data_IF_788459144497
#
_entry.id   IF_788459144497
#
_cell.length_a   1.000
_cell.length_b   1.000
_cell.length_c   1.000
_cell.angle_alpha   90.00
_cell.angle_beta   90.00
_cell.angle_gamma   90.00
#
_symmetry.space_group_name_H-M   'P 1'
#
loop_
_entity.id
_entity.type
_entity.pdbx_description
1 polymer ?
#
# COMPACT_ATOMS: atom_id res chain seq x y z
N UNK A 1 -12.13 6.57 53.57
CA UNK A 1 -11.35 5.78 52.65
C UNK A 1 -11.71 6.15 51.13
N UNK A 2 -13.37 5.91 51.26
CA UNK A 2 -14.00 5.52 49.91
C UNK A 2 -13.94 6.73 49.17
N UNK A 3 -13.60 7.64 49.33
CA UNK A 3 -14.14 9.49 48.25
C UNK A 3 -13.12 9.69 47.41
N UNK A 4 -11.97 8.97 48.23
CA UNK A 4 -10.33 9.31 46.67
C UNK A 4 -10.32 8.65 45.78
N UNK A 5 -11.41 7.15 45.37
CA UNK A 5 -11.48 6.11 43.91
C UNK A 5 -12.33 7.12 43.15
N UNK A 6 -13.43 7.11 43.40
CA UNK A 6 -13.94 8.58 42.42
C UNK A 6 -13.49 9.27 41.88
N UNK A 7 -12.44 10.57 42.39
CA UNK A 7 -11.78 11.15 42.20
C UNK A 7 -10.98 10.82 40.77
N UNK A 8 -10.34 9.55 40.76
CA UNK A 8 -9.25 9.23 39.75
C UNK A 8 -9.83 8.85 38.62
N UNK A 9 -10.88 8.18 38.38
CA UNK A 9 -11.66 8.08 37.61
C UNK A 9 -12.75 9.19 36.91
N UNK A 10 -13.03 9.88 37.56
CA UNK A 10 -13.04 11.07 36.54
C UNK A 10 -12.01 12.14 35.79
N UNK A 11 -11.08 11.79 36.07
CA UNK A 11 -10.01 12.40 35.58
C UNK A 11 -9.22 12.02 34.45
N UNK A 12 -9.71 10.06 33.77
CA UNK A 12 -9.49 9.84 32.73
C UNK A 12 -10.27 9.81 31.78
N UNK A 13 -11.52 10.45 32.37
CA UNK A 13 -12.52 10.26 31.39
C UNK A 13 -12.58 11.65 30.59
N UNK A 14 -12.20 12.61 31.20
CA UNK A 14 -11.87 14.37 30.35
C UNK A 14 -10.42 14.29 29.43
N UNK A 15 -9.68 13.27 29.42
CA UNK A 15 -8.74 13.28 28.89
C UNK A 15 -9.38 12.67 27.45
N UNK A 16 -9.85 12.10 27.46
CA UNK A 16 -10.42 11.13 26.13
C UNK A 16 -11.47 11.43 25.20
N UNK A 17 -11.81 12.99 26.00
CA UNK A 17 -12.74 13.92 25.13
C UNK A 17 -12.39 14.73 24.29
N UNK A 18 -11.46 15.28 24.92
CA UNK A 18 -10.40 16.48 24.10
C UNK A 18 -9.98 15.97 22.80
N UNK A 19 -9.87 14.62 23.08
CA UNK A 19 -8.62 14.14 21.78
C UNK A 19 -9.72 13.77 20.76
N UNK A 20 -10.98 13.75 20.10
CA UNK A 20 -11.93 13.43 19.19
C UNK A 20 -12.04 14.39 18.28
N UNK A 21 -11.65 14.03 17.11
CA UNK A 21 -12.27 14.92 16.19
C UNK A 21 -11.24 14.52 14.61
N UNK A 22 -11.01 15.71 13.77
CA UNK A 22 -10.07 15.66 12.45
C UNK A 22 -9.13 16.36 12.76
N UNK A 23 -7.73 15.41 12.28
CA UNK A 23 -6.03 15.86 12.97
C UNK A 23 -5.35 16.04 11.43
N UNK A 24 -4.55 16.96 11.07
CA UNK A 24 -4.07 17.61 10.24
C UNK A 24 -2.66 17.18 11.02
N UNK A 25 -1.77 15.82 10.05
CA UNK A 25 -0.34 15.44 10.52
C UNK A 25 0.97 16.01 9.77
N UNK A 26 1.90 15.84 10.03
CA UNK A 26 3.14 16.46 9.25
C UNK A 26 4.23 15.53 9.65
N UNK A 27 4.80 14.46 8.87
CA UNK A 27 6.08 13.80 8.70
C UNK A 27 7.50 14.89 8.49
N UNK A 28 8.17 15.45 9.11
CA UNK A 28 9.06 16.56 8.57
C UNK A 28 10.24 15.78 8.26
N UNK A 29 11.01 16.19 6.84
CA UNK A 29 11.84 15.38 6.19
C UNK A 29 12.93 16.00 6.42
N UNK A 30 14.24 15.39 6.67
CA UNK A 30 15.53 16.12 6.76
C UNK A 30 16.01 17.73 5.72
N UNK A 31 15.43 17.14 4.81
CA UNK A 31 15.32 18.68 4.06
C UNK A 31 14.09 20.19 4.29
N UNK A 32 13.56 19.61 5.49
CA UNK A 32 12.82 20.60 5.73
C UNK A 32 11.50 20.41 4.81
N UNK A 33 10.84 19.77 4.16
CA UNK A 33 9.55 19.63 3.45
C UNK A 33 8.86 18.51 4.22
N UNK A 34 7.35 19.09 4.31
CA UNK A 34 6.48 18.36 4.94
C UNK A 34 5.81 17.47 4.44
N UNK A 35 5.82 15.93 5.10
CA UNK A 35 5.07 15.28 3.97
C UNK A 35 3.39 15.10 4.94
N UNK A 36 2.17 15.60 4.46
CA UNK A 36 0.61 16.03 5.26
C UNK A 36 -0.03 15.18 5.19
N UNK A 37 -0.65 14.45 6.05
CA UNK A 37 -1.60 13.67 6.13
C UNK A 37 -2.63 14.26 6.90
N UNK A 38 -4.04 13.53 6.55
CA UNK A 38 -5.14 13.62 7.56
C UNK A 38 -5.80 12.67 8.23
N UNK A 39 -6.26 12.22 9.90
CA UNK A 39 -6.88 11.54 10.21
C UNK A 39 -7.72 11.69 11.14
N UNK A 40 -8.73 10.91 11.24
CA UNK A 40 -9.69 11.34 12.30
C UNK A 40 -10.03 10.60 13.42
N UNK A 41 -9.55 11.04 15.13
CA UNK A 41 -9.44 10.44 16.32
C UNK A 41 -10.72 10.26 16.74
N UNK A 42 -10.87 8.77 16.70
CA UNK A 42 -12.72 8.73 17.75
C UNK A 42 -12.09 7.69 18.61
N UNK A 43 -13.21 7.78 19.63
CA UNK A 43 -13.58 6.76 20.79
C UNK A 43 -14.42 5.36 20.21
N UNK A 44 -13.88 4.20 20.32
CA UNK A 44 -14.63 3.10 19.95
C UNK A 44 -14.67 1.86 20.78
N UNK A 45 -16.07 1.66 21.53
CA UNK A 45 -15.64 1.04 22.57
C UNK A 45 -14.56 0.93 23.58
N UNK A 46 -14.65 2.41 24.16
CA UNK A 46 -13.97 2.79 24.81
C UNK A 46 -12.30 2.86 24.69
N UNK A 47 -11.86 2.76 23.62
CA UNK A 47 -10.43 2.57 23.22
C UNK A 47 -10.07 3.55 21.82
N UNK A 48 -9.09 3.90 22.10
CA UNK A 48 -8.93 5.02 20.95
C UNK A 48 -9.02 4.70 19.41
N UNK A 49 -9.14 5.14 18.77
CA UNK A 49 -8.85 4.47 17.25
C UNK A 49 -9.02 5.82 15.96
N UNK A 50 -7.46 5.66 15.41
CA UNK A 50 -7.65 6.60 13.89
C UNK A 50 -8.19 5.74 13.02
N UNK A 51 -8.95 6.66 11.91
CA UNK A 51 -8.71 6.37 10.95
C UNK A 51 -7.90 7.28 9.68
N UNK A 52 -6.62 6.83 9.23
CA UNK A 52 -6.06 7.85 9.00
C UNK A 52 -7.02 7.69 7.15
N UNK A 53 -6.65 8.94 6.34
CA UNK A 53 -7.64 9.63 5.49
C UNK A 53 -6.73 9.76 4.45
N UNK A 54 -7.07 9.18 2.48
CA UNK A 54 -6.31 9.45 1.57
C UNK A 54 -7.61 9.67 0.73
N UNK A 55 -7.96 10.45 0.32
CA UNK A 55 -9.04 10.61 -0.60
C UNK A 55 -10.38 9.53 -0.49
N UNK A 56 -10.52 8.73 -1.58
CA UNK A 56 -11.47 7.56 -1.02
C UNK A 56 -11.30 6.37 0.00
N UNK A 57 -9.56 6.75 0.27
CA UNK A 57 -9.31 5.09 1.60
C UNK A 57 -9.76 5.69 2.98
N UNK A 58 -9.67 5.03 3.68
CA UNK A 58 -9.80 4.96 5.06
C UNK A 58 -9.22 4.19 6.17
N UNK A 59 -7.76 3.87 6.45
CA UNK A 59 -7.10 2.90 7.27
C UNK A 59 -7.56 2.90 9.32
N UNK A 60 -7.88 2.33 9.24
CA UNK A 60 -8.19 1.79 10.63
C UNK A 60 -6.71 0.98 11.04
N UNK A 61 -6.72 2.14 12.47
CA UNK A 61 -6.15 1.93 13.39
C UNK A 61 -6.06 2.01 14.92
N UNK A 62 -5.94 0.74 15.49
CA UNK A 62 -6.67 0.73 16.81
C UNK A 62 -5.76 -0.46 17.65
N UNK A 63 -4.37 -0.40 17.55
CA UNK A 63 -3.75 -0.58 17.51
C UNK A 63 -2.96 0.08 18.92
N UNK A 64 -3.27 0.77 19.33
CA UNK A 64 -3.24 2.32 20.38
C UNK A 64 -3.05 2.22 21.84
N UNK A 65 -1.44 2.25 22.11
CA UNK A 65 -1.49 1.96 24.30
C UNK A 65 -1.31 3.41 24.57
N UNK A 66 -1.66 3.82 26.05
CA UNK A 66 -1.73 5.25 26.03
C UNK A 66 -1.18 4.98 27.37
N UNK A 67 -0.36 5.83 28.00
CA UNK A 67 0.45 5.99 29.42
C UNK A 67 0.51 7.19 29.57
N UNK A 68 -0.44 7.65 30.26
CA UNK A 68 -0.46 9.29 30.75
C UNK A 68 -0.50 10.37 29.80
N UNK A 69 0.19 11.19 29.32
CA UNK A 69 0.03 12.00 28.03
C UNK A 69 0.81 11.17 26.95
N UNK A 70 1.51 10.22 27.14
CA UNK A 70 2.50 9.09 26.13
C UNK A 70 1.43 8.20 24.96
N UNK A 71 1.64 8.31 24.09
CA UNK A 71 0.88 7.17 23.19
C UNK A 71 1.92 6.61 22.48
N UNK A 72 1.36 5.53 21.75
CA UNK A 72 2.37 4.49 21.21
C UNK A 72 1.23 3.93 19.98
N UNK A 73 0.95 4.13 18.92
CA UNK A 73 -0.14 3.66 17.41
C UNK A 73 1.54 2.93 16.77
N UNK A 74 0.68 1.86 16.77
CA UNK A 74 1.28 0.47 16.06
C UNK A 74 0.46 0.17 14.75
N UNK A 75 0.92 0.57 13.15
CA UNK A 75 0.67 0.52 12.19
C UNK A 75 -0.25 -0.97 11.68
N UNK A 76 -1.05 -1.03 11.41
CA UNK A 76 -1.90 -2.18 11.51
C UNK A 76 -1.16 -3.43 9.77
N UNK A 77 -0.46 -3.08 9.73
CA UNK A 77 0.27 -3.83 8.56
C UNK A 77 1.90 -3.91 8.18
N UNK A 78 2.24 -2.52 8.20
CA UNK A 78 3.89 -2.25 8.06
C UNK A 78 4.07 -2.36 9.65
N UNK A 79 5.50 -2.60 9.70
CA UNK A 79 6.55 -2.55 10.52
C UNK A 79 6.98 -0.74 11.33
N UNK A 80 5.90 -0.16 11.56
CA UNK A 80 5.89 0.88 11.85
C UNK A 80 5.20 1.30 12.93
N UNK A 81 5.12 2.50 13.23
CA UNK A 81 4.46 2.88 14.79
C UNK A 81 4.94 4.58 14.84
N UNK A 82 3.91 4.87 15.34
CA UNK A 82 4.16 6.74 16.25
C UNK A 82 4.37 6.60 17.55
N UNK A 83 5.31 6.91 18.13
CA UNK A 83 5.53 7.63 19.34
C UNK A 83 5.33 9.13 19.65
N UNK A 84 4.41 9.35 20.37
CA UNK A 84 3.95 10.77 20.98
C UNK A 84 3.47 11.06 21.55
N UNK A 85 3.80 12.65 22.30
CA UNK A 85 3.41 13.27 23.38
C UNK A 85 1.72 14.09 22.87
N UNK A 86 0.85 13.81 24.36
CA UNK A 86 -0.20 15.23 23.27
C UNK A 86 -0.69 15.83 24.67
N UNK A 87 0.08 17.34 24.35
CA UNK A 87 -0.20 18.59 25.55
C UNK A 87 -0.85 19.73 24.87
N UNK A 88 -1.98 20.26 25.35
CA UNK A 88 -2.83 21.28 24.85
C UNK A 88 -3.04 21.05 23.38
N UNK A 89 -3.39 20.02 22.45
CA UNK A 89 -4.20 19.32 21.52
C UNK A 89 -3.02 19.61 20.69
N UNK A 90 -1.94 19.77 20.55
CA UNK A 90 -0.82 19.32 20.15
C UNK A 90 0.15 18.46 20.17
N UNK A 91 -0.50 17.41 19.11
CA UNK A 91 0.79 16.11 18.85
C UNK A 91 2.57 16.69 18.26
N UNK A 92 3.43 15.96 19.49
CA UNK A 92 4.73 15.97 19.46
C UNK A 92 5.01 14.78 19.62
N UNK A 93 6.13 14.05 18.05
CA UNK A 93 6.34 13.19 18.78
C UNK A 93 7.20 12.53 17.25
N UNK A 94 7.65 11.50 16.95
CA UNK A 94 8.07 10.59 15.61
C UNK A 94 7.43 9.47 15.38
N UNK A 95 7.54 9.12 13.88
CA UNK A 95 7.01 7.84 13.17
C UNK A 95 8.40 7.16 12.94
N UNK A 96 8.46 5.96 13.39
CA UNK A 96 9.59 4.89 13.29
C UNK A 96 8.71 4.27 12.11
N UNK A 97 9.61 3.84 11.50
CA UNK A 97 9.26 2.71 10.54
C UNK A 97 10.66 1.74 10.36
N UNK A 98 10.35 0.15 9.89
CA UNK A 98 11.48 -0.84 10.31
C UNK A 98 11.94 -1.10 8.51
N UNK A 99 12.96 -1.01 8.10
CA UNK A 99 12.89 -1.07 6.87
C UNK A 99 13.91 -2.69 6.54
N UNK A 100 14.69 -3.14 5.45
CA UNK A 100 15.63 -4.11 5.00
C UNK A 100 16.45 -4.03 5.82
N UNK A 101 17.19 -3.05 5.65
CA UNK A 101 19.09 -2.49 6.83
C UNK A 101 18.41 -1.51 7.65
N UNK A 102 17.70 -0.46 7.14
CA UNK A 102 17.89 0.64 8.46
C UNK A 102 16.41 0.87 8.65
N UNK A 103 16.56 1.43 10.01
CA UNK A 103 15.12 1.89 10.41
C UNK A 103 15.28 3.31 10.02
N UNK A 104 13.96 4.04 9.66
CA UNK A 104 13.77 5.66 9.67
C UNK A 104 12.81 5.81 10.45
N UNK A 105 13.50 7.19 10.85
CA UNK A 105 12.69 7.85 12.13
C UNK A 105 12.58 9.27 11.78
N UNK A 106 11.34 9.88 11.26
CA UNK A 106 11.10 11.29 11.21
C UNK A 106 10.10 12.10 12.12
N UNK A 107 10.26 13.27 12.35
CA UNK A 107 9.88 14.22 13.61
C UNK A 107 8.19 13.89 13.10
N UNK A 108 7.06 13.76 13.74
CA UNK A 108 5.69 13.82 13.89
C UNK A 108 5.36 14.47 14.48
N UNK A 109 4.36 15.74 14.02
CA UNK A 109 2.95 16.14 14.60
C UNK A 109 1.68 16.20 13.98
N UNK A 110 0.87 16.77 14.72
CA UNK A 110 -0.12 16.67 14.78
C UNK A 110 -0.58 18.17 15.19
N UNK A 111 -2.11 18.54 14.57
CA UNK A 111 -3.11 19.68 15.41
C UNK A 111 -3.96 19.48 14.80
N UNK A 112 -5.74 19.93 15.99
CA UNK A 112 -6.71 19.67 15.30
C UNK A 112 -7.27 20.69 13.71
N UNK A 113 -7.94 19.82 12.72
CA UNK A 113 -7.98 20.51 11.65
C UNK A 113 -8.42 19.59 10.31
N UNK A 114 -8.80 19.53 9.43
CA UNK A 114 -9.51 18.79 8.35
C UNK A 114 -8.68 19.32 7.17
N UNK A 115 -8.35 20.27 7.09
CA UNK A 115 -7.39 20.97 5.63
C UNK A 115 -5.91 20.62 5.67
N UNK A 116 -5.60 19.48 4.56
CA UNK A 116 -4.73 18.66 4.57
C UNK A 116 -3.63 19.39 4.02
N UNK A 117 -3.72 20.50 3.35
CA UNK A 117 -2.97 21.76 3.29
C UNK A 117 -3.43 23.23 3.24
N UNK A 118 -3.20 24.26 3.48
CA UNK A 118 -3.74 24.78 3.68
C UNK A 118 -3.79 26.03 2.36
N UNK A 119 -4.51 26.47 1.72
CA UNK A 119 -5.15 27.42 0.99
C UNK A 119 -5.43 28.75 1.39
N UNK A 120 -4.81 30.04 0.79
CA UNK A 120 -5.32 31.03 0.66
C UNK A 120 -5.89 31.36 -0.76
N UNK A 121 -5.82 30.73 -1.57
CA UNK A 121 -6.12 31.27 -3.43
C UNK A 121 -6.78 30.02 -3.85
N UNK A 122 -7.70 30.35 -4.43
CA UNK A 122 -8.56 29.51 -5.76
C UNK A 122 -7.89 29.01 -6.84
N UNK A 123 -7.73 28.25 -7.17
CA UNK A 123 -7.26 27.21 -8.21
C UNK A 123 -7.56 28.09 -9.07
N UNK A 124 -6.13 28.37 -10.24
CA UNK A 124 -6.39 29.06 -11.23
C UNK A 124 -6.67 28.58 -12.47
N UNK A 125 -6.53 26.89 -12.22
CA UNK A 125 -6.28 26.31 -14.00
C UNK A 125 -7.22 24.70 -13.00
N UNK A 126 -7.50 24.18 -14.07
CA UNK A 126 -8.00 22.59 -13.94
C UNK A 126 -7.43 21.70 -14.20
N UNK A 127 -7.26 20.80 -13.86
CA UNK A 127 -5.69 19.71 -14.11
C UNK A 127 -6.08 18.44 -13.81
N UNK A 128 -8.03 18.21 -14.23
CA UNK A 128 -8.59 16.95 -14.37
C UNK A 128 -8.30 16.35 -15.56
N UNK A 129 -7.82 14.70 -15.14
CA UNK A 129 -7.90 14.37 -16.59
C UNK A 129 -6.74 13.20 -16.85
N UNK A 130 -6.34 12.65 -17.50
CA UNK A 130 -5.16 11.80 -17.87
C UNK A 130 -4.02 12.60 -18.22
N UNK A 131 -2.78 12.56 -18.17
CA UNK A 131 -1.55 13.05 -17.83
C UNK A 131 -0.41 11.90 -18.29
N UNK A 132 0.28 12.39 -19.61
CA UNK A 132 1.60 11.48 -19.58
C UNK A 132 2.84 12.30 -18.62
N UNK A 133 3.29 11.22 -17.61
CA UNK A 133 4.30 11.94 -16.81
C UNK A 133 5.93 11.09 -17.04
N UNK A 134 6.76 12.16 -16.99
CA UNK A 134 8.31 12.03 -16.97
C UNK A 134 8.95 11.81 -15.52
N UNK A 135 9.46 11.20 -14.97
CA UNK A 135 10.11 11.21 -13.91
C UNK A 135 11.79 10.79 -14.51
N UNK A 136 12.70 12.14 -13.96
CA UNK A 136 13.97 11.93 -14.48
C UNK A 136 14.73 11.12 -14.71
N UNK A 137 14.58 10.39 -13.38
CA UNK A 137 15.52 9.29 -12.25
C UNK A 137 15.41 8.14 -13.20
N UNK A 138 14.49 7.53 -13.65
CA UNK A 138 13.39 6.28 -14.60
C UNK A 138 14.10 6.34 -15.98
N UNK A 139 15.02 6.97 -16.85
CA UNK A 139 15.25 6.59 -17.58
C UNK A 139 14.00 6.70 -18.90
N UNK A 140 13.29 7.33 -18.89
CA UNK A 140 12.29 8.18 -19.75
C UNK A 140 10.98 7.01 -19.99
N UNK A 141 10.75 6.07 -18.83
CA UNK A 141 9.72 5.16 -18.33
C UNK A 141 8.45 6.38 -17.78
N UNK A 142 7.42 6.37 -19.50
CA UNK A 142 6.37 7.16 -19.09
C UNK A 142 5.50 6.75 -18.18
N UNK A 143 5.28 7.36 -17.32
CA UNK A 143 4.08 6.95 -15.93
C UNK A 143 2.87 7.89 -16.43
N UNK A 144 1.31 7.33 -16.34
CA UNK A 144 0.64 8.15 -16.26
C UNK A 144 0.11 7.85 -15.04
N UNK A 145 -0.58 10.13 -14.81
CA UNK A 145 -1.18 10.63 -13.76
C UNK A 145 -2.72 10.10 -14.18
N UNK A 146 -3.53 10.54 -13.14
CA UNK A 146 -4.80 10.17 -13.12
C UNK A 146 -5.42 11.47 -12.30
N UNK A 147 -5.78 12.85 -12.53
CA UNK A 147 -6.60 13.99 -11.67
C UNK A 147 -8.03 13.90 -11.40
N UNK A 148 -8.77 13.99 -10.31
CA UNK A 148 -9.80 14.83 -10.04
C UNK A 148 -9.59 15.48 -9.33
N UNK A 149 -10.16 17.08 -9.97
CA UNK A 149 -9.88 18.19 -9.14
C UNK A 149 -11.57 18.88 -9.15
N UNK A 150 -11.98 18.82 -7.81
CA UNK A 150 -13.17 19.79 -7.77
C UNK A 150 -12.48 21.25 -6.84
N UNK A 151 -13.01 22.08 -6.91
CA UNK A 151 -12.12 23.42 -7.02
C UNK A 151 -11.13 23.33 -6.27
N UNK A 152 -10.52 23.53 -5.44
CA UNK A 152 -8.63 23.68 -4.80
C UNK A 152 -8.51 21.87 -4.65
N UNK A 153 -9.83 20.98 -4.29
CA UNK A 153 -9.06 19.89 -3.87
C UNK A 153 -8.73 18.97 -4.96
N UNK A 154 -7.99 18.55 -4.95
CA UNK A 154 -7.30 17.45 -5.84
C UNK A 154 -7.12 15.52 -5.38
N UNK A 155 -7.49 15.07 -6.28
CA UNK A 155 -7.50 13.95 -5.96
C UNK A 155 -6.91 13.04 -6.74
N UNK A 156 -5.92 11.66 -6.84
CA UNK A 156 -5.54 10.80 -8.04
C UNK A 156 -4.58 10.15 -7.73
N UNK A 157 -3.60 9.27 -8.60
CA UNK A 157 -2.84 8.51 -8.36
C UNK A 157 -1.80 8.73 -9.85
N UNK A 158 -0.78 8.27 -9.49
CA UNK A 158 0.15 7.88 -10.84
C UNK A 158 0.25 6.30 -11.06
N UNK A 159 0.30 5.88 -11.99
CA UNK A 159 0.14 4.67 -12.87
C UNK A 159 1.41 4.53 -13.45
N UNK A 160 2.51 3.32 -13.40
CA UNK A 160 3.53 2.70 -13.75
C UNK A 160 3.63 1.70 -14.44
N UNK A 161 4.52 0.66 -14.82
CA UNK A 161 4.48 -0.57 -15.29
C UNK A 161 4.44 -2.02 -14.67
N UNK A 162 4.20 -1.07 -12.99
CA UNK A 162 4.29 -1.98 -11.69
C UNK A 162 3.51 -2.38 -10.79
N UNK A 163 2.29 -0.93 -11.22
CA UNK A 163 1.44 -0.77 -10.31
C UNK A 163 0.95 0.76 -10.23
N UNK A 164 0.36 1.24 -9.16
CA UNK A 164 0.04 2.56 -8.54
C UNK A 164 0.77 3.63 -7.39
N UNK A 165 0.42 4.26 -7.22
CA UNK A 165 0.85 5.47 -5.90
C UNK A 165 -0.30 5.35 -4.71
N UNK A 166 -1.06 4.55 -5.41
CA UNK A 166 -2.19 4.15 -4.70
C UNK A 166 -3.08 5.73 -4.33
N UNK A 167 -4.07 6.20 -3.20
CA UNK A 167 -4.76 6.89 -3.25
C UNK A 167 -4.15 8.35 -2.81
N UNK A 168 -3.99 9.80 -3.55
CA UNK A 168 -3.00 10.48 -3.10
C UNK A 168 -4.55 11.90 -3.33
N UNK A 169 -3.88 12.36 -2.11
CA UNK A 169 -5.07 14.11 -2.03
C UNK A 169 -4.40 14.98 -1.53
N UNK A 170 -4.91 16.29 -1.82
CA UNK A 170 -4.21 17.68 -2.25
C UNK A 170 -4.80 18.44 -2.16
N UNK A 171 -4.55 19.72 -2.68
CA UNK A 171 -4.63 21.39 -3.80
C UNK A 171 -4.18 21.56 -4.77
N UNK A 172 -4.92 22.11 -5.36
CA UNK A 172 -4.52 23.27 -6.43
C UNK A 172 -4.73 24.60 -5.75
N UNK A 173 -3.45 25.32 -5.73
CA UNK A 173 -3.27 26.73 -5.20
C UNK A 173 -2.92 27.58 -5.83
N UNK A 174 -3.86 28.85 -6.83
CA UNK A 174 -2.59 29.70 -7.62
C UNK A 174 -2.66 28.57 -9.12
N UNK A 175 -1.28 28.72 -8.92
CA UNK A 175 -0.61 27.62 -10.13
C UNK A 175 0.48 26.69 -9.28
N UNK A 176 -0.01 26.24 -8.33
CA UNK A 176 0.68 24.97 -8.15
C UNK A 176 -0.11 23.60 -7.17
N UNK A 177 0.52 22.42 -7.51
CA UNK A 177 0.08 21.19 -6.94
C UNK A 177 0.23 21.10 -5.97
N UNK A 178 -0.07 20.44 -4.98
CA UNK A 178 0.74 19.55 -4.10
C UNK A 178 -0.41 18.47 -3.44
N UNK A 179 0.43 17.25 -3.96
CA UNK A 179 -0.43 16.01 -3.03
C UNK A 179 0.19 15.39 -1.95
N UNK A 180 -0.11 14.44 -1.21
CA UNK A 180 0.51 13.88 -0.67
C UNK A 180 -0.59 12.26 -0.32
N UNK A 181 -0.02 11.24 0.15
CA UNK A 181 -0.77 9.85 0.78
C UNK A 181 0.88 9.60 1.41
N UNK A 182 0.06 8.37 2.90
CA UNK A 182 0.43 7.99 3.91
C UNK A 182 -0.33 7.10 4.02
N UNK A 183 0.16 6.04 3.91
CA UNK A 183 -0.52 4.06 4.45
C UNK A 183 -0.11 4.12 5.74
N UNK A 184 0.91 4.60 6.29
CA UNK A 184 1.62 3.61 7.53
C UNK A 184 2.70 3.64 7.11
N UNK A 185 3.20 3.00 6.07
CA UNK A 185 4.38 2.29 5.38
C UNK A 185 5.35 3.21 4.66
N UNK A 186 4.72 3.60 3.62
CA UNK A 186 4.76 4.80 2.75
C UNK A 186 4.36 6.48 3.00
N UNK A 187 5.27 7.12 2.83
CA UNK A 187 4.69 8.09 2.85
C UNK A 187 5.40 9.66 1.83
N UNK A 188 4.35 10.08 0.76
CA UNK A 188 4.35 10.42 -0.49
C UNK A 188 4.07 12.32 -0.42
N UNK A 189 5.00 13.14 -0.94
CA UNK A 189 4.55 14.30 -1.20
C UNK A 189 4.82 14.44 -2.71
N UNK A 190 4.28 15.41 -3.95
CA UNK A 190 4.19 15.37 -4.52
C UNK A 190 4.03 17.09 -4.70
N UNK A 191 4.95 17.96 -5.24
CA UNK A 191 4.89 19.57 -5.71
C UNK A 191 4.87 19.72 -6.88
N UNK A 192 4.36 20.41 -7.85
CA UNK A 192 4.87 21.03 -8.85
C UNK A 192 3.99 22.26 -8.99
N UNK A 193 4.45 23.01 -10.52
CA UNK A 193 4.15 24.12 -11.28
C UNK A 193 3.30 24.11 -12.20
N UNK A 194 1.82 24.39 -12.08
CA UNK A 194 0.82 24.33 -13.41
C UNK A 194 1.05 25.01 -14.09
N UNK A 195 2.15 24.81 -15.11
CA UNK A 195 1.97 26.08 -16.29
C UNK A 195 1.03 26.53 -16.44
N UNK A 196 0.15 25.60 -17.58
CA UNK A 196 -1.35 25.62 -18.28
C UNK A 196 -1.82 24.49 -18.16
N UNK A 197 -3.29 24.83 -18.62
CA UNK A 197 -3.90 23.20 -18.73
C UNK A 197 -3.29 22.45 -18.97
N UNK A 198 -2.60 22.32 -19.67
CA UNK A 198 -1.79 21.02 -20.34
C UNK A 198 -0.06 20.76 -20.21
N UNK A 199 0.49 21.68 -19.10
CA UNK A 199 1.70 21.32 -19.07
C UNK A 199 1.60 21.53 -17.18
N UNK A 200 2.15 20.27 -16.75
CA UNK A 200 2.82 21.02 -15.17
C UNK A 200 4.37 20.08 -15.65
N UNK A 201 5.46 21.70 -14.62
CA UNK A 201 6.67 21.67 -14.86
C UNK A 201 7.25 21.80 -13.65
N UNK A 202 8.58 21.78 -13.01
CA UNK A 202 9.47 22.18 -11.40
C UNK A 202 8.55 21.36 -10.88
N UNK A 203 8.24 19.87 -11.02
CA UNK A 203 7.19 18.83 -10.20
C UNK A 203 8.63 18.01 -9.54
N UNK A 204 8.36 17.62 -8.35
CA UNK A 204 8.98 17.13 -7.09
C UNK A 204 8.34 16.14 -6.35
N UNK A 205 8.89 14.73 -6.31
CA UNK A 205 8.07 13.83 -5.97
C UNK A 205 9.13 13.90 -4.71
N UNK A 206 8.68 13.51 -3.11
CA UNK A 206 9.52 12.61 -2.43
C UNK A 206 9.22 11.66 -1.36
N UNK A 207 9.35 10.38 -1.30
CA UNK A 207 9.63 9.51 -0.28
C UNK A 207 10.23 9.30 0.67
N UNK A 208 9.11 8.99 1.68
CA UNK A 208 10.10 9.23 3.35
C UNK A 208 10.91 10.16 3.11
N UNK A 209 12.07 9.83 4.00
CA UNK A 209 12.88 10.62 4.68
C UNK A 209 13.86 11.18 3.31
N UNK A 210 14.19 10.05 2.94
CA UNK A 210 15.43 10.85 1.54
C UNK A 210 15.24 10.83 0.05
N UNK A 211 14.17 9.85 -0.29
CA UNK A 211 13.67 9.90 -1.58
C UNK A 211 13.38 11.26 -2.51
N UNK A 212 13.91 11.47 -3.36
CA UNK A 212 13.44 12.68 -3.77
C UNK A 212 13.81 12.26 -5.64
N UNK A 213 12.77 12.85 -6.20
CA UNK A 213 12.92 12.61 -7.84
C UNK A 213 11.99 13.79 -8.37
N UNK A 214 12.73 14.19 -9.75
CA UNK A 214 11.80 15.60 -10.31
C UNK A 214 11.16 14.60 -11.45
N UNK A 215 9.51 15.52 -11.57
CA UNK A 215 8.87 15.28 -12.58
C UNK A 215 8.04 16.59 -13.44
N UNK A 216 7.85 15.51 -14.49
CA UNK A 216 7.19 16.90 -15.20
C UNK A 216 5.80 16.04 -15.86
N UNK A 217 4.83 16.49 -16.59
CA UNK A 217 3.71 16.13 -17.14
C UNK A 217 3.07 16.86 -18.42
N UNK A 218 2.37 16.10 -19.17
CA UNK A 218 1.77 16.79 -20.50
C UNK A 218 0.25 16.20 -20.51
N UNK A 219 -0.79 16.90 -20.56
CA UNK A 219 -2.22 16.50 -20.70
C UNK A 219 -1.83 15.54 -21.75
N UNK A 220 -2.31 15.05 -21.69
CA UNK A 220 -2.67 13.43 -22.95
C UNK A 220 -3.62 12.39 -22.12
N UNK A 221 -4.99 12.73 -22.90
CA UNK A 221 -6.00 11.73 -22.91
C UNK A 221 -5.84 9.73 -22.95
N UNK A 222 -5.00 10.14 -24.24
CA UNK A 222 -4.51 8.69 -25.18
C UNK A 222 -3.17 8.22 -24.04
N UNK A 223 -3.11 9.11 -23.07
CA UNK A 223 -1.71 8.40 -22.63
C UNK A 223 -1.69 6.93 -21.93
N UNK A 224 -1.01 6.12 -22.18
CA UNK A 224 -0.65 4.69 -22.00
C UNK A 224 0.56 3.99 -20.68
N UNK A 225 0.28 3.30 -19.92
CA UNK A 225 1.54 2.87 -19.19
C UNK A 225 2.24 2.04 -20.41
N UNK A 226 3.42 1.83 -20.33
CA UNK A 226 4.02 1.28 -21.68
C UNK A 226 4.38 -0.42 -20.58
N UNK A 227 4.02 -1.02 -21.48
CA UNK A 227 4.09 -2.83 -20.99
C UNK A 227 5.68 -2.52 -20.21
N UNK A 228 5.61 -3.26 -18.93
CA UNK A 228 6.39 -3.79 -17.91
C UNK A 228 7.76 -4.29 -18.64
N UNK A 229 8.74 -3.73 -18.88
CA UNK A 229 10.09 -4.17 -20.08
C UNK A 229 10.75 -5.15 -19.43
N UNK A 230 10.55 -5.37 -18.22
CA UNK A 230 10.93 -6.47 -17.59
C UNK A 230 10.11 -7.62 -16.99
N UNK A 231 9.03 -7.91 -17.61
CA UNK A 231 7.78 -8.18 -17.10
C UNK A 231 8.54 -10.34 -16.74
N UNK A 232 8.30 -10.62 -15.96
CA UNK A 232 8.39 -12.14 -15.87
C UNK A 232 7.80 -13.12 -17.09
N UNK A 233 8.44 -14.19 -16.95
CA UNK A 233 7.84 -14.74 -17.76
C UNK A 233 8.46 -16.77 -17.52
N UNK A 234 7.62 -17.27 -18.32
CA UNK A 234 7.88 -18.69 -18.22
C UNK A 234 9.05 -18.90 -19.32
N UNK A 235 10.27 -19.82 -18.33
CA UNK A 235 11.65 -20.12 -19.40
C UNK A 235 11.12 -21.25 -20.54
N UNK A 236 11.70 -21.44 -21.55
CA UNK A 236 11.49 -21.90 -22.44
C UNK A 236 11.85 -23.42 -22.23
N UNK A 237 10.85 -24.16 -22.21
CA UNK A 237 10.46 -25.59 -21.92
C UNK A 237 9.75 -26.18 -20.68
N UNK A 238 9.55 -24.99 -19.64
CA UNK A 238 9.09 -25.03 -18.50
C UNK A 238 7.41 -24.95 -19.42
N UNK A 239 6.18 -25.36 -18.42
CA UNK A 239 4.82 -25.24 -18.38
C UNK A 239 4.46 -25.35 -17.09
N UNK A 240 4.83 -26.28 -15.62
CA UNK A 240 4.43 -25.75 -14.86
C UNK A 240 5.34 -25.65 -13.50
N UNK A 241 5.20 -25.47 -12.24
CA UNK A 241 5.74 -24.76 -11.69
C UNK A 241 5.74 -26.01 -10.50
N UNK A 242 6.95 -25.88 -9.81
CA UNK A 242 7.48 -26.54 -8.59
C UNK A 242 8.28 -25.88 -7.38
N UNK A 243 7.45 -25.74 -6.51
CA UNK A 243 8.34 -25.46 -5.37
C UNK A 243 7.45 -25.81 -3.51
N UNK A 244 8.24 -26.14 -2.76
CA UNK A 244 7.53 -26.51 -1.39
C UNK A 244 8.47 -25.06 -0.49
N UNK A 245 7.78 -24.62 0.56
CA UNK A 245 7.74 -23.69 1.60
C UNK A 245 6.75 -23.74 3.00
N UNK A 246 7.44 -23.09 3.88
CA UNK A 246 7.00 -23.22 5.27
C UNK A 246 5.47 -22.46 5.32
N UNK A 247 4.63 -22.87 5.51
CA UNK A 247 3.59 -22.00 6.05
C UNK A 247 3.74 -21.32 7.80
N UNK A 248 2.56 -20.13 8.19
CA UNK A 248 3.14 -19.34 9.13
C UNK A 248 2.85 -20.14 10.33
N UNK A 249 3.07 -21.30 10.91
CA UNK A 249 2.46 -22.37 11.52
C UNK A 249 4.18 -23.14 11.54
N UNK A 250 4.92 -23.21 10.41
CA UNK A 250 6.35 -23.85 10.22
C UNK A 250 6.09 -25.31 9.59
N UNK A 251 4.60 -25.49 9.07
CA UNK A 251 4.45 -26.65 8.41
C UNK A 251 4.81 -26.46 6.74
N UNK A 252 5.34 -27.73 6.65
CA UNK A 252 5.79 -27.81 4.56
C UNK A 252 4.52 -27.86 4.14
N UNK A 253 4.67 -27.27 2.88
CA UNK A 253 3.67 -27.25 2.21
C UNK A 253 4.13 -26.88 0.51
N UNK A 254 4.33 -28.07 -0.21
CA UNK A 254 4.15 -28.53 -1.38
C UNK A 254 3.55 -27.72 -2.47
N UNK A 255 3.09 -27.26 -3.54
CA UNK A 255 2.06 -26.82 -4.57
C UNK A 255 1.73 -28.24 -5.31
N UNK A 256 2.40 -28.81 -5.29
CA UNK A 256 2.17 -30.91 -5.76
C UNK A 256 1.80 -31.68 -4.66
N UNK A 257 0.97 -30.75 -3.72
CA UNK A 257 0.12 -31.69 -2.36
C UNK A 257 -1.37 -31.67 -3.06
N UNK A 258 -1.69 -32.71 -2.78
CA UNK A 258 -3.34 -33.52 -2.86
C UNK A 258 -4.48 -32.12 -2.85
N UNK A 259 -3.87 -31.15 -1.82
CA UNK A 259 -4.86 -29.95 -1.77
C UNK A 259 -4.97 -29.21 -2.98
N UNK A 260 -4.01 -29.11 -3.74
CA UNK A 260 -4.37 -28.40 -4.98
C UNK A 260 -4.39 -28.97 -6.13
N UNK A 261 -4.26 -29.98 -5.88
CA UNK A 261 -4.68 -31.25 -7.47
C UNK A 261 -5.88 -30.78 -7.82
N UNK A 262 -6.55 -31.01 -9.09
CA UNK A 262 -7.49 -30.33 -9.94
C UNK A 262 -8.18 -29.32 -9.54
N UNK A 263 -7.48 -28.30 -8.96
CA UNK A 263 -7.78 -27.32 -8.74
C UNK A 263 -7.24 -25.87 -9.81
N UNK A 264 -7.97 -24.89 -10.10
CA UNK A 264 -6.80 -23.65 -10.57
C UNK A 264 -6.44 -22.79 -9.36
N UNK A 265 -5.21 -22.90 -9.17
CA UNK A 265 -4.79 -21.77 -8.67
C UNK A 265 -3.65 -20.89 -8.91
N UNK A 266 -3.85 -20.02 -7.89
CA UNK A 266 -3.49 -18.55 -8.32
C UNK A 266 -2.59 -18.42 -6.93
N UNK A 267 -1.11 -17.68 -7.75
CA UNK A 267 -0.12 -17.75 -7.10
C UNK A 267 0.08 -16.29 -6.42
N UNK A 268 0.14 -15.47 -5.64
CA UNK A 268 0.62 -14.38 -5.37
C UNK A 268 2.13 -14.30 -5.10
N UNK A 269 2.92 -13.68 -5.79
CA UNK A 269 4.23 -13.51 -5.03
C UNK A 269 4.18 -11.78 -4.26
N UNK A 270 4.21 -11.39 -3.03
CA UNK A 270 4.14 -10.33 -2.18
C UNK A 270 5.09 -10.40 -1.40
N UNK A 271 5.24 -9.38 -0.44
CA UNK A 271 5.53 -9.07 0.78
C UNK A 271 4.87 -8.15 1.65
N UNK A 272 4.40 -8.24 2.79
CA UNK A 272 3.93 -7.30 3.69
C UNK A 272 4.16 -5.93 3.89
N UNK A 273 5.52 -5.48 2.87
CA UNK A 273 6.36 -4.53 3.14
C UNK A 273 5.17 -3.28 1.75
N UNK A 274 4.86 -3.96 1.18
CA UNK A 274 4.46 -3.62 -0.28
C UNK A 274 3.42 -2.90 -0.02
N UNK A 275 2.41 -1.83 -0.91
CA UNK A 275 1.57 -1.21 -0.43
C UNK A 275 0.63 -1.73 -1.77
N UNK A 276 1.07 -1.88 -2.89
CA UNK A 276 0.13 -2.68 -3.95
C UNK A 276 -0.25 -3.79 -3.64
N UNK A 277 0.70 -5.27 -3.12
CA UNK A 277 0.60 -6.70 -2.82
C UNK A 277 -0.79 -6.21 -1.47
N UNK A 278 -0.75 -5.30 -0.71
CA UNK A 278 -2.10 -4.88 -0.37
C UNK A 278 -2.87 -4.76 -0.81
N UNK A 279 -3.78 -4.10 -1.51
CA UNK A 279 -4.53 -3.90 -2.33
C UNK A 279 -5.09 -5.02 -3.14
N UNK A 280 -4.05 -6.08 -3.48
CA UNK A 280 -4.14 -7.62 -4.68
C UNK A 280 -4.70 -8.59 -3.55
N UNK A 281 -4.17 -8.31 -2.44
CA UNK A 281 -4.54 -9.31 -1.10
C UNK A 281 -6.00 -8.72 -0.46
N UNK A 282 -6.00 -7.91 -0.85
CA UNK A 282 -7.71 -7.31 0.00
C UNK A 282 -8.60 -7.87 -1.01
N UNK A 283 -7.98 -7.81 -2.61
CA UNK A 283 -9.45 -8.37 -3.78
C UNK A 283 -9.02 -10.08 -3.76
N UNK A 284 -7.84 -10.53 -3.62
CA UNK A 284 -7.93 -11.80 -3.72
C UNK A 284 -8.28 -12.77 -2.68
N UNK A 285 -8.34 -11.84 -0.96
CA UNK A 285 -9.20 -12.70 -0.01
C UNK A 285 -10.24 -12.66 0.40
N UNK A 286 -11.33 -11.09 -0.43
CA UNK A 286 -12.18 -11.62 -0.86
C UNK A 286 -13.12 -12.51 -2.11
N UNK A 287 -12.06 -12.29 -2.91
CA UNK A 287 -12.48 -13.74 -4.60
C UNK A 287 -12.21 -15.02 -3.91
N UNK A 288 -10.89 -15.22 -2.83
CA UNK A 288 -11.04 -16.56 -2.05
C UNK A 288 -12.12 -17.05 -1.62
N UNK A 289 -12.40 -16.13 -0.58
CA UNK A 289 -13.28 -16.05 0.23
C UNK A 289 -14.89 -16.71 -0.20
N UNK A 290 -15.15 -16.18 -1.36
CA UNK A 290 -16.60 -16.30 -1.91
C UNK A 290 -16.23 -17.63 -2.40
N UNK A 291 -15.17 -17.93 -3.39
CA UNK A 291 -15.21 -18.99 -4.78
C UNK A 291 -14.48 -20.06 -4.06
N UNK A 292 -13.71 -20.27 -2.78
CA UNK A 292 -13.01 -21.43 -2.55
C UNK A 292 -13.65 -23.00 -2.84
N UNK A 293 -15.37 -22.73 -2.95
CA UNK A 293 -16.11 -24.02 -3.05
C UNK A 293 -16.36 -24.54 -4.38
N UNK A 294 -15.57 -23.68 -5.72
CA UNK A 294 -15.65 -23.71 -6.86
C UNK A 294 -14.39 -24.53 -7.24
N UNK A 295 -13.67 -24.76 -6.32
CA UNK A 295 -12.60 -25.18 -7.02
C UNK A 295 -11.07 -24.46 -7.10
N UNK A 296 -11.13 -23.72 -6.88
CA UNK A 296 -10.55 -22.63 -6.88
C UNK A 296 -9.15 -22.35 -5.39
N UNK A 297 -7.92 -22.40 -5.61
CA UNK A 297 -6.93 -22.33 -4.24
C UNK A 297 -5.95 -21.11 -4.87
N UNK A 298 -6.03 -20.49 -3.77
CA UNK A 298 -4.86 -18.99 -3.77
C UNK A 298 -3.68 -19.32 -2.52
N UNK A 299 -2.10 -19.24 -3.29
CA UNK A 299 -1.12 -19.09 -2.26
C UNK A 299 -0.40 -17.99 -2.44
N UNK A 300 -0.08 -17.32 -1.47
CA UNK A 300 0.78 -16.06 -1.35
C UNK A 300 2.25 -16.78 -1.25
N UNK A 301 3.33 -16.27 -2.02
CA UNK A 301 4.63 -16.69 -1.32
C UNK A 301 5.35 -15.31 -0.86
N UNK A 302 5.17 -15.19 -0.02
CA UNK A 302 6.16 -14.20 0.80
C UNK A 302 7.54 -14.03 0.39
N UNK A 303 7.78 -12.60 0.47
CA UNK A 303 9.96 -11.92 -0.13
C UNK A 303 9.65 -11.17 1.15
N UNK A 304 10.09 -11.56 2.21
CA UNK A 304 10.29 -11.03 3.68
C UNK A 304 11.24 -9.36 3.00
N UNK A 305 11.61 -8.62 4.15
CA UNK A 305 12.80 -8.50 4.37
C UNK A 305 13.85 -8.75 5.11
N UNK A 306 13.54 -10.00 5.51
CA UNK A 306 14.40 -10.68 6.44
C UNK A 306 14.19 -12.29 6.26
N UNK A 307 15.40 -13.01 6.53
CA UNK A 307 15.12 -14.36 6.69
C UNK A 307 14.96 -14.72 8.17
N UNK A 308 15.14 -13.67 9.42
CA UNK A 308 14.85 -14.07 11.20
C UNK A 308 12.93 -14.26 10.32
N UNK A 309 12.40 -15.75 11.07
CA UNK A 309 11.41 -16.52 11.33
C UNK A 309 10.22 -15.38 11.91
N UNK A 310 10.68 -15.38 12.82
CA UNK A 310 9.81 -14.84 14.03
C UNK A 310 9.60 -13.43 13.59
N UNK A 311 10.07 -12.56 12.89
CA UNK A 311 10.26 -10.78 12.47
C UNK A 311 9.20 -11.30 11.14
N UNK A 312 9.46 -12.20 10.48
CA UNK A 312 9.01 -12.43 8.78
C UNK A 312 7.32 -12.85 9.30
N UNK A 313 7.29 -14.03 9.95
CA UNK A 313 6.05 -14.36 10.91
C UNK A 313 5.05 -13.72 11.02
N UNK A 314 5.33 -12.72 11.97
CA UNK A 314 5.03 -11.83 12.38
C UNK A 314 4.07 -10.66 11.96
N UNK A 315 5.23 -10.55 10.93
CA UNK A 315 4.33 -9.24 9.81
C UNK A 315 3.53 -10.11 8.96
N UNK A 316 3.63 -11.37 8.79
CA UNK A 316 2.71 -11.85 7.37
C UNK A 316 1.51 -12.27 8.72
N UNK A 317 1.38 -12.59 9.65
CA UNK A 317 0.17 -12.85 10.69
C UNK A 317 -0.47 -11.39 11.19
N UNK A 318 -0.24 -10.10 10.98
CA UNK A 318 -1.06 -9.14 11.51
C UNK A 318 -1.38 -8.76 9.64
N UNK A 319 -0.31 -9.07 8.67
CA UNK A 319 -1.20 -8.79 7.08
C UNK A 319 -2.30 -10.07 6.61
N UNK A 320 -2.14 -10.93 7.06
CA UNK A 320 -2.94 -11.88 6.90
C UNK A 320 -4.41 -11.98 7.67
N UNK A 321 -4.36 -11.03 9.44
CA UNK A 321 -5.60 -10.29 10.00
C UNK A 321 -6.24 -9.49 9.33
N UNK A 322 -5.34 -8.48 8.75
CA UNK A 322 -5.49 -7.30 8.17
C UNK A 322 -6.86 -7.04 7.10
N UNK A 323 -6.38 -8.18 6.00
CA UNK A 323 -6.91 -8.85 5.24
C UNK A 323 -8.06 -9.77 5.52
N UNK A 324 -8.47 -10.33 6.42
CA UNK A 324 -8.95 -12.01 6.85
C UNK A 324 -8.94 -12.80 5.46
N UNK A 325 -7.72 -12.86 5.30
CA UNK A 325 -7.23 -13.97 4.42
C UNK A 325 -7.23 -15.13 4.74
N UNK A 326 -7.89 -15.98 4.52
CA UNK A 326 -8.22 -17.62 4.95
C UNK A 326 -7.51 -18.52 3.86
N UNK A 327 -6.60 -17.97 2.98
CA UNK A 327 -5.70 -18.93 2.15
C UNK A 327 -4.60 -19.11 2.54
N UNK A 328 -3.83 -19.77 2.11
CA UNK A 328 -2.28 -20.03 2.20
C UNK A 328 -1.59 -19.10 1.86
N UNK A 329 -0.82 -18.66 3.10
CA UNK A 329 0.66 -17.84 3.17
C UNK A 329 2.22 -18.31 3.23
N UNK A 330 2.71 -18.65 2.28
CA UNK A 330 4.14 -19.41 2.38
C UNK A 330 5.20 -17.97 2.77
N UNK A 331 6.30 -18.49 3.81
CA UNK A 331 7.35 -17.63 3.98
C UNK A 331 8.44 -18.31 3.20
N UNK A 332 8.98 -18.14 2.27
CA UNK A 332 10.09 -18.28 1.55
C UNK A 332 11.31 -18.70 1.85
N UNK A 333 11.34 -17.54 3.03
CA UNK A 333 12.25 -17.55 3.68
C UNK A 333 13.48 -17.17 2.82
N UNK A 334 13.20 -16.14 1.60
CA UNK A 334 14.43 -15.23 0.69
C UNK A 334 13.89 -14.18 0.63
N UNK A 335 15.19 -13.06 0.79
CA UNK A 335 14.53 -11.69 1.20
C UNK A 335 14.21 -11.05 -0.38
N UNK A 336 13.35 -9.81 -0.35
CA UNK A 336 12.81 -9.41 -1.59
C UNK A 336 14.15 -8.54 -2.21
N UNK A 337 15.16 -8.35 -0.94
CA UNK A 337 16.66 -8.14 -1.62
C UNK A 337 17.45 -9.11 -1.95
N UNK A 338 17.20 -10.24 -2.26
CA UNK A 338 18.09 -10.96 -2.14
C UNK A 338 18.06 -11.11 -3.81
N UNK A 339 19.58 -11.13 -5.15
CA UNK A 339 19.56 -11.08 -6.53
C UNK A 339 19.34 -12.50 -6.80
N UNK A 340 19.61 -13.57 -6.14
CA UNK A 340 19.34 -15.10 -6.23
C UNK A 340 17.83 -15.31 -6.23
N UNK A 341 16.96 -14.68 -5.95
CA UNK A 341 15.63 -15.18 -5.19
C UNK A 341 14.72 -16.05 -6.39
N UNK A 342 14.81 -15.25 -7.39
CA UNK A 342 13.77 -16.07 -8.52
C UNK A 342 14.18 -17.88 -8.62
N UNK A 343 16.25 -17.86 -8.61
CA UNK A 343 16.30 -19.44 -8.64
C UNK A 343 16.64 -19.93 -7.59
N UNK A 344 16.20 -19.10 -6.34
CA UNK A 344 16.04 -20.21 -5.43
C UNK A 344 14.69 -20.58 -4.69
N UNK A 345 14.19 -19.97 -5.59
CA UNK A 345 12.22 -20.14 -5.37
C UNK A 345 11.60 -20.32 -6.60
N UNK A 346 11.79 -19.90 -7.70
CA UNK A 346 10.54 -20.21 -8.99
C UNK A 346 12.14 -20.18 -10.03
N UNK A 347 13.11 -21.36 -9.95
CA UNK A 347 13.63 -21.17 -11.35
C UNK A 347 12.96 -21.77 -12.40
N UNK A 348 11.80 -21.91 -12.88
CA UNK A 348 10.96 -21.81 -13.82
C UNK A 348 10.72 -20.41 -14.76
N UNK A 349 10.26 -19.71 -13.99
CA UNK A 349 10.01 -18.48 -14.75
C UNK A 349 11.46 -17.45 -14.37
N UNK A 350 11.66 -16.60 -15.54
CA UNK A 350 13.04 -15.80 -15.86
C UNK A 350 13.17 -14.58 -14.76
N UNK A 351 12.09 -13.67 -13.94
CA UNK A 351 12.75 -12.88 -13.26
C UNK A 351 11.55 -12.58 -12.35
N UNK A 352 11.74 -12.54 -11.04
CA UNK A 352 11.29 -11.97 -9.96
C UNK A 352 11.54 -10.51 -9.60
N UNK A 353 11.40 -9.67 -10.17
CA UNK A 353 11.75 -8.38 -9.80
C UNK A 353 10.66 -7.44 -9.26
N UNK A 354 9.36 -7.65 -9.74
CA UNK A 354 8.38 -6.67 -9.14
C UNK A 354 7.46 -7.15 -8.46
N UNK A 355 6.65 -6.66 -7.19
CA UNK A 355 5.47 -6.99 -6.18
C UNK A 355 4.50 -6.25 -6.45
N UNK A 356 3.44 -6.69 -6.32
CA UNK A 356 2.67 -8.01 -6.86
C UNK A 356 3.29 -8.15 -8.04
N UNK A 357 3.43 -9.75 -8.33
CA UNK A 357 3.31 -10.34 -9.33
C UNK A 357 2.43 -11.91 -9.16
N UNK A 358 1.61 -12.13 -9.85
CA UNK A 358 0.60 -13.16 -9.81
C UNK A 358 0.85 -14.07 -10.99
N UNK A 359 0.61 -15.85 -10.95
CA UNK A 359 0.57 -16.52 -12.05
C UNK A 359 -0.66 -17.32 -11.74
N UNK A 360 -1.46 -18.03 -12.84
CA UNK A 360 -2.15 -18.77 -12.74
C UNK A 360 -1.99 -20.14 -13.85
N UNK A 361 -2.52 -21.14 -12.70
CA UNK A 361 -2.40 -22.61 -13.17
C UNK A 361 -3.95 -23.44 -13.32
N UNK A 362 -4.06 -23.88 -14.15
CA UNK A 362 -4.50 -24.90 -14.62
C UNK A 362 -4.62 -25.95 -13.52
N UNK A 363 -5.97 -26.90 -13.76
CA UNK A 363 -6.16 -27.76 -13.09
C UNK A 363 -5.17 -29.20 -13.04
N UNK A 364 -4.99 -28.88 -14.59
CA UNK A 364 -3.15 -29.95 -14.97
C UNK A 364 -1.86 -29.85 -14.24
N UNK A 365 -2.29 -28.29 -13.81
CA UNK A 365 -0.60 -27.80 -12.76
C UNK A 365 -0.02 -26.66 -14.21
N UNK A 366 -0.62 -26.56 -15.39
CA UNK A 366 -0.02 -25.94 -16.32
C UNK A 366 0.18 -24.56 -15.77
N UNK A 367 0.89 -23.31 -16.21
CA UNK A 367 0.71 -22.31 -16.07
C UNK A 367 0.01 -21.74 -17.41
N UNK A 368 -0.91 -20.77 -16.99
CA UNK A 368 -1.95 -20.25 -17.92
C UNK A 368 -1.71 -18.71 -18.32
N UNK A 369 -1.11 -18.45 -17.33
CA UNK A 369 -0.96 -16.66 -17.03
C UNK A 369 -0.35 -16.35 -15.95
N UNK A 370 0.99 -15.17 -16.41
CA UNK A 370 1.06 -14.36 -15.41
C UNK A 370 1.11 -12.95 -15.82
N UNK A 371 0.93 -12.33 -14.21
CA UNK A 371 0.65 -10.93 -14.22
C UNK A 371 1.95 -10.57 -13.59
N UNK A 372 2.20 -8.93 -13.82
CA UNK A 372 3.40 -8.25 -13.33
C UNK A 372 2.66 -7.46 -13.03
N UNK A 373 3.02 -6.64 -11.14
CA UNK A 373 2.39 -5.56 -11.06
C UNK A 373 0.56 -5.37 -10.89
N UNK A 374 0.07 -4.55 -10.43
CA UNK A 374 -1.66 -4.35 -10.18
C UNK A 374 -1.74 -3.28 -10.05
N UNK A 375 -3.13 -3.08 -10.53
CA UNK A 375 -3.65 -1.46 -10.32
C UNK A 375 -5.05 -1.72 -9.49
N UNK A 376 -4.42 -0.93 -8.36
CA UNK A 376 -5.29 -1.19 -6.92
C UNK A 376 -6.60 -0.68 -7.55
N UNK A 377 -7.29 -0.18 -6.36
CA UNK A 377 -8.87 0.75 -6.35
C UNK A 377 -8.91 2.41 -6.56
N UNK A 378 -7.66 2.99 -6.61
CA UNK A 378 -7.09 4.09 -6.70
C UNK A 378 -7.21 4.53 -7.85
N UNK A 379 -7.07 3.61 -9.31
CA UNK A 379 -6.66 3.82 -10.65
C UNK A 379 -8.58 3.35 -11.07
N UNK A 380 -9.77 3.09 -10.79
CA UNK A 380 -11.01 3.35 -10.92
C UNK A 380 -10.95 2.26 -11.98
N UNK A 381 -11.42 2.87 -13.07
CA UNK A 381 -11.79 1.81 -14.50
C UNK A 381 -10.80 0.75 -14.65
N UNK A 382 -8.79 1.19 -14.29
CA UNK A 382 -8.14 -0.14 -14.56
C UNK A 382 -8.25 -1.08 -13.79
N UNK A 383 -8.53 -1.05 -12.08
CA UNK A 383 -8.98 -1.84 -11.71
C UNK A 383 -10.13 -2.56 -11.66
N UNK A 384 -11.62 -1.65 -12.37
CA UNK A 384 -12.53 -2.78 -12.70
C UNK A 384 -12.23 -3.68 -14.13
N UNK A 385 -11.24 -2.96 -14.62
CA UNK A 385 -10.82 -4.13 -16.09
C UNK A 385 -10.14 -5.21 -15.86
N UNK A 386 -8.82 -4.76 -14.66
CA UNK A 386 -8.44 -6.45 -13.96
C UNK A 386 -9.32 -7.33 -13.05
N UNK A 387 -10.15 -6.98 -12.49
CA UNK A 387 -11.20 -7.67 -11.74
C UNK A 387 -11.74 -8.22 -12.95
N UNK A 388 -12.60 -8.10 -14.17
CA UNK A 388 -13.02 -8.40 -14.92
C UNK A 388 -12.30 -9.54 -15.53
N UNK A 389 -10.96 -9.24 -16.30
CA UNK A 389 -10.03 -9.91 -16.85
C UNK A 389 -9.97 -11.32 -16.09
N UNK A 390 -9.76 -10.77 -14.62
CA UNK A 390 -8.96 -11.96 -13.67
C UNK A 390 -10.12 -12.90 -13.88
N UNK A 391 -11.12 -12.78 -13.64
CA UNK A 391 -12.77 -13.46 -13.02
C UNK A 391 -12.98 -14.30 -14.64
N UNK A 392 -13.09 -13.62 -15.26
CA UNK A 392 -13.03 -14.17 -17.11
C UNK A 392 -11.72 -15.64 -16.97
N UNK A 393 -10.46 -15.08 -16.59
CA UNK A 393 -9.79 -16.13 -16.76
C UNK A 393 -9.88 -17.20 -16.02
N UNK A 394 -9.68 -17.07 -14.79
CA UNK A 394 -10.69 -18.62 -13.67
C UNK A 394 -11.40 -19.01 -14.27
N UNK A 395 -12.49 -18.33 -14.39
CA UNK A 395 -14.32 -19.00 -14.81
C UNK A 395 -13.65 -19.68 -16.10
N UNK A 396 -12.72 -19.78 -17.06
CA UNK A 396 -12.28 -20.37 -18.11
C UNK A 396 -12.10 -21.53 -17.99
N UNK A 397 -10.71 -21.33 -17.24
CA UNK A 397 -9.99 -22.42 -16.54
C UNK A 397 -11.00 -23.52 -15.42
N UNK A 398 -11.80 -22.83 -14.76
CA UNK A 398 -12.83 -23.88 -13.85
C UNK A 398 -13.63 -24.60 -14.82
N UNK A 399 -14.30 -24.26 -16.21
CA UNK A 399 -14.76 -25.16 -17.35
C UNK A 399 -14.23 -26.07 -17.81
N UNK A 400 -12.79 -25.69 -17.88
CA UNK A 400 -11.23 -26.59 -18.44
C UNK A 400 -11.45 -28.20 -17.89
N UNK A 401 -11.57 -29.41 -18.47
CA UNK A 401 -11.58 -30.76 -18.44
C UNK A 401 -10.02 -31.40 -17.46
#
# INVERSE_FOLDING_TARGET
MRILYLLIALFSCSVAAAQQGNWVASLTRPDGNNIVFTFNWKTENSKPVWYIKNAGEKIRVDNITVAGDSFIVQMPVFESQFRFTLNNNIVSGVWIKRGAVNTQVLPFSAIPGSNRFASSAAAQKNISGRWAVSFQQNNAEISVAEFVQKGNILTGTFLNSTGDYRYLEGIVTKDTLLLSGFDGGHSFLFKAVIKNNTTITAGIFYSGAKGKEEWTAIKNSKAKVPAASVAMFVKPGEESLDFSFKDLEGKQVALNSDRFKNKVVVIQLMGSWCPNCMDETAFLSNYYNNNKQRGVEVIALAYEYTTDWERSVNSLKKFKQRFNVQYTILNTEVTVTDSLRTQKTLPQVTNIKFFPSSIIIDKKGKIRKLDTGFNGPATGLHYVAYKKEFNTTVDNLLKEN
#
